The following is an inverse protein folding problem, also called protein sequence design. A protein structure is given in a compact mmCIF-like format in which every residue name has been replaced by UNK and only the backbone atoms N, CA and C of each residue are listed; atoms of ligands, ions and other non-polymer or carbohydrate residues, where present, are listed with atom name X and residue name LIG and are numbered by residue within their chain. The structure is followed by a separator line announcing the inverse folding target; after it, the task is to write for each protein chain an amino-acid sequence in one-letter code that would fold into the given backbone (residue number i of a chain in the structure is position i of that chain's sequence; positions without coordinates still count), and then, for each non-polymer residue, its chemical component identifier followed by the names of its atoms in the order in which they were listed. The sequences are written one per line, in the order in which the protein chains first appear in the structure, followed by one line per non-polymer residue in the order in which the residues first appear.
data_IF_145008041402
#
_entry.id   IF_145008041402
#
_cell.length_a   1.000
_cell.length_b   1.000
_cell.length_c   1.000
_cell.angle_alpha   90.00
_cell.angle_beta   90.00
_cell.angle_gamma   90.00
#
_symmetry.space_group_name_H-M   'P 1'
#
loop_
_entity.id
_entity.type
_entity.pdbx_description
1 polymer ?
#
# COMPACT_ATOMS: atom_id res chain seq x y z
N UNK A 1 60.01 15.75 -2.42
CA UNK A 1 58.90 15.04 -3.30
C UNK A 1 58.53 14.57 -1.27
N UNK A 2 56.91 14.79 -1.04
CA UNK A 2 56.58 13.83 -0.34
C UNK A 2 55.21 13.35 -0.64
N UNK A 3 55.40 11.88 -0.65
CA UNK A 3 54.37 11.00 -1.10
C UNK A 3 52.97 11.08 -0.70
N UNK A 4 51.68 11.35 -1.77
CA UNK A 4 50.64 12.01 -1.85
C UNK A 4 49.73 10.75 -0.83
N UNK A 5 48.91 11.39 -0.11
CA UNK A 5 47.99 10.80 0.70
C UNK A 5 47.15 9.95 -0.17
N UNK A 6 47.03 8.57 0.71
CA UNK A 6 46.07 7.51 0.10
C UNK A 6 44.49 7.63 0.39
N UNK A 7 43.55 7.68 -0.24
CA UNK A 7 42.16 7.57 -0.23
C UNK A 7 41.97 6.32 0.90
N UNK A 8 41.08 6.62 1.87
CA UNK A 8 40.54 5.70 2.97
C UNK A 8 39.49 5.16 1.92
N UNK A 9 38.71 3.93 2.06
CA UNK A 9 37.86 3.11 1.64
C UNK A 9 36.65 3.47 2.52
N UNK A 10 35.61 3.89 2.29
CA UNK A 10 34.50 4.03 3.37
C UNK A 10 33.63 2.58 3.19
N UNK A 11 33.16 1.43 4.28
CA UNK A 11 32.86 0.79 4.35
C UNK A 11 30.93 0.73 4.18
N UNK A 12 30.50 0.08 3.34
CA UNK A 12 29.26 0.10 2.89
C UNK A 12 28.76 -0.49 3.71
N UNK A 13 27.35 0.34 4.73
CA UNK A 13 26.79 -0.83 5.71
C UNK A 13 25.37 -1.44 4.72
N UNK A 14 25.84 -2.85 4.41
CA UNK A 14 24.52 -3.74 4.35
C UNK A 14 23.44 -3.80 5.01
N UNK A 15 22.35 -2.95 4.52
CA UNK A 15 20.94 -2.91 5.03
C UNK A 15 20.07 -4.03 4.37
N UNK A 16 19.63 -4.97 5.87
CA UNK A 16 19.08 -6.19 5.54
C UNK A 16 17.26 -6.15 6.04
N UNK A 17 16.94 -5.89 5.36
CA UNK A 17 15.64 -6.04 5.34
C UNK A 17 14.43 -7.32 6.32
N UNK A 18 13.67 -6.96 7.40
CA UNK A 18 13.14 -7.90 7.76
C UNK A 18 12.26 -8.91 7.33
N UNK A 19 11.49 -10.20 7.41
CA UNK A 19 10.55 -10.87 6.79
C UNK A 19 9.43 -10.66 6.88
N UNK A 20 8.09 -10.73 5.95
CA UNK A 20 6.95 -10.17 5.94
C UNK A 20 6.63 -11.28 6.78
N UNK A 21 5.22 -10.36 7.80
CA UNK A 21 5.08 -11.14 8.94
C UNK A 21 3.22 -11.83 8.34
N UNK A 22 3.09 -12.73 8.05
CA UNK A 22 1.68 -13.79 7.86
C UNK A 22 0.60 -13.50 8.83
N UNK A 23 -0.36 -12.66 8.02
CA UNK A 23 -1.53 -12.73 9.16
C UNK A 23 -2.38 -13.66 9.33
N UNK A 24 -3.15 -14.64 10.02
CA UNK A 24 -3.79 -16.13 10.23
C UNK A 24 -5.05 -15.29 10.13
N UNK A 25 -5.97 -16.23 8.93
CA UNK A 25 -7.23 -15.96 8.52
C UNK A 25 -7.75 -16.57 9.84
N UNK A 26 -9.05 -16.11 11.03
CA UNK A 26 -9.84 -16.75 11.29
C UNK A 26 -11.05 -17.46 11.02
N UNK A 27 -11.15 -18.64 11.39
CA UNK A 27 -12.21 -19.62 10.56
C UNK A 27 -13.45 -19.28 11.42
N UNK A 28 -14.67 -18.84 10.94
CA UNK A 28 -15.73 -18.50 12.01
C UNK A 28 -16.07 -19.95 11.98
N UNK A 29 -16.76 -20.19 13.91
CA UNK A 29 -17.36 -20.95 14.43
C UNK A 29 -18.90 -20.72 13.97
N UNK A 30 -19.94 -22.01 13.65
CA UNK A 30 -21.12 -21.81 13.60
C UNK A 30 -21.55 -22.47 14.90
N UNK A 31 -22.88 -21.62 15.32
CA UNK A 31 -23.63 -21.90 16.71
C UNK A 31 -24.87 -22.60 16.04
N UNK A 32 -25.17 -23.75 16.67
CA UNK A 32 -26.03 -24.29 16.27
C UNK A 32 -27.88 -23.92 16.80
N UNK A 33 -28.70 -23.98 15.60
CA UNK A 33 -30.26 -23.63 16.20
C UNK A 33 -30.99 -24.62 17.41
N UNK A 34 -31.44 -23.52 17.84
CA UNK A 34 -32.16 -24.22 19.06
C UNK A 34 -33.03 -24.03 18.74
N UNK A 35 -34.16 -25.84 19.06
CA UNK A 35 -35.48 -26.00 18.63
C UNK A 35 -36.75 -24.93 19.16
N UNK A 36 -37.17 -24.01 19.24
CA UNK A 36 -38.53 -23.90 20.37
C UNK A 36 -39.70 -25.17 20.59
N UNK A 37 -40.52 -24.38 21.55
CA UNK A 37 -41.42 -25.74 22.32
C UNK A 37 -42.84 -24.81 21.78
N UNK A 38 -43.83 -25.06 21.13
CA UNK A 38 -44.84 -24.44 21.34
C UNK A 38 -45.71 -24.62 22.05
N UNK A 39 -46.22 -23.43 22.38
CA UNK A 39 -47.41 -22.97 23.58
C UNK A 39 -48.37 -22.62 22.65
N UNK A 40 -49.83 -23.41 23.86
CA UNK A 40 -50.90 -23.23 23.37
C UNK A 40 -51.80 -21.95 23.12
N UNK A 41 -52.77 -21.43 22.10
CA UNK A 41 -53.22 -20.45 21.59
C UNK A 41 -53.95 -19.95 22.65
N UNK A 42 -54.37 -18.78 23.06
CA UNK A 42 -55.02 -18.13 23.30
C UNK A 42 -55.56 -16.93 22.72
N UNK A 43 -57.29 -16.70 22.32
CA UNK A 43 -57.31 -15.74 21.44
C UNK A 43 -57.14 -14.29 22.11
N UNK A 44 -56.08 -13.82 21.72
CA UNK A 44 -55.65 -12.15 21.72
C UNK A 44 -56.73 -11.52 20.76
N UNK A 45 -57.39 -10.49 21.30
CA UNK A 45 -57.62 -9.42 20.65
C UNK A 45 -56.42 -8.18 20.50
N UNK A 46 -56.22 -8.52 19.32
CA UNK A 46 -55.34 -7.59 18.63
C UNK A 46 -55.74 -5.77 18.66
N UNK A 47 -54.55 -5.21 19.16
CA UNK A 47 -54.97 -3.78 19.09
C UNK A 47 -54.01 -3.70 17.99
N UNK A 48 -54.70 -2.62 16.95
CA UNK A 48 -53.71 -2.61 15.53
C UNK A 48 -52.86 -1.18 16.35
N UNK A 49 -51.75 -1.75 16.57
CA UNK A 49 -50.30 -0.62 17.05
C UNK A 49 -50.10 -0.10 15.50
N UNK A 50 -49.69 1.29 15.78
CA UNK A 50 -49.45 2.19 14.69
C UNK A 50 -48.60 2.13 13.83
N UNK A 51 -48.45 1.75 12.42
CA UNK A 51 -47.00 1.02 11.52
C UNK A 51 -45.71 2.26 12.00
N UNK A 52 -45.10 1.67 12.17
CA UNK A 52 -43.54 2.58 12.34
C UNK A 52 -43.63 3.31 10.87
N UNK A 53 -43.75 4.22 10.73
CA UNK A 53 -42.95 5.09 9.55
C UNK A 53 -41.82 5.04 9.36
N UNK A 54 -41.19 4.41 8.21
CA UNK A 54 -39.95 4.11 7.90
C UNK A 54 -39.48 5.06 7.39
N UNK A 55 -38.42 5.78 8.47
CA UNK A 55 -37.41 7.18 8.61
C UNK A 55 -36.37 6.58 6.81
N UNK A 56 -36.14 7.78 6.01
CA UNK A 56 -35.76 7.65 4.55
C UNK A 56 -34.58 7.69 5.32
N UNK A 57 -33.36 6.68 4.30
CA UNK A 57 -32.43 5.75 4.26
C UNK A 57 -31.68 7.43 3.34
N UNK A 58 -30.49 7.66 4.07
CA UNK A 58 -29.79 8.92 3.19
C UNK A 58 -28.68 7.77 2.30
N UNK A 59 -28.89 8.11 0.64
CA UNK A 59 -28.03 7.68 -0.02
C UNK A 59 -26.92 8.21 0.50
N UNK A 60 -25.61 7.08 0.23
CA UNK A 60 -24.23 7.67 0.35
C UNK A 60 -23.76 8.83 -1.06
N UNK A 61 -22.73 9.39 -0.82
CA UNK A 61 -22.05 10.44 -1.58
C UNK A 61 -21.25 9.86 -1.87
N UNK A 62 -21.16 10.16 -3.75
CA UNK A 62 -19.82 9.18 -4.03
C UNK A 62 -18.28 10.40 -3.47
N UNK A 63 -17.43 9.50 -3.19
CA UNK A 63 -16.05 10.69 -2.70
C UNK A 63 -15.66 10.26 -4.64
N UNK A 64 -14.80 11.46 -4.49
CA UNK A 64 -14.04 12.10 -5.38
C UNK A 64 -12.77 10.86 -5.63
N UNK A 65 -12.24 10.18 -6.99
CA UNK A 65 -11.89 9.41 -7.52
C UNK A 65 -10.59 10.26 -7.81
N UNK A 66 -9.07 10.18 -7.23
CA UNK A 66 -8.26 11.01 -7.45
C UNK A 66 -7.76 10.10 -8.57
N UNK A 67 -7.03 11.09 -9.72
CA UNK A 67 -6.21 10.19 -11.18
C UNK A 67 -4.74 10.24 -10.39
N UNK A 68 -3.97 9.14 -10.87
CA UNK A 68 -2.56 9.04 -10.43
C UNK A 68 -2.06 9.87 -11.20
N UNK A 69 -1.01 10.87 -10.42
CA UNK A 69 0.28 11.17 -11.33
C UNK A 69 1.25 10.61 -12.06
N UNK A 70 1.09 10.64 -13.31
CA UNK A 70 2.25 10.03 -14.07
C UNK A 70 3.49 9.75 -13.63
N UNK A 71 4.23 8.57 -14.05
CA UNK A 71 5.12 8.37 -12.90
C UNK A 71 6.48 8.91 -14.27
N UNK A 72 7.17 9.59 -13.95
CA UNK A 72 8.40 9.78 -15.01
C UNK A 72 8.69 8.55 -15.62
N UNK A 73 9.40 9.41 -16.81
CA UNK A 73 10.07 8.42 -18.03
C UNK A 73 11.43 8.57 -17.62
N UNK A 74 11.86 7.35 -16.92
CA UNK A 74 13.40 7.40 -16.56
C UNK A 74 14.20 6.79 -17.80
N UNK A 75 13.90 6.01 -18.38
CA UNK A 75 14.18 5.26 -19.96
C UNK A 75 14.84 6.36 -20.68
N UNK A 76 14.10 7.38 -20.87
CA UNK A 76 14.52 8.46 -21.84
C UNK A 76 15.04 10.09 -20.96
N UNK A 77 15.39 9.59 -20.27
CA UNK A 77 16.19 10.42 -19.28
C UNK A 77 17.38 10.99 -19.16
N UNK A 78 17.88 11.51 -20.35
CA UNK A 78 19.62 11.68 -20.30
C UNK A 78 19.69 12.53 -20.25
N UNK A 79 21.43 13.37 -19.48
CA UNK A 79 21.82 14.53 -19.03
C UNK A 79 23.11 14.30 -18.77
N UNK A 80 23.46 15.72 -18.25
CA UNK A 80 25.11 15.90 -17.58
C UNK A 80 24.97 16.19 -16.51
N UNK A 81 25.93 15.91 -15.43
CA UNK A 81 26.06 16.14 -13.97
C UNK A 81 26.79 17.32 -13.97
N UNK A 82 27.16 18.32 -13.27
CA UNK A 82 27.61 19.57 -12.87
C UNK A 82 29.11 19.18 -12.47
N UNK A 83 29.97 17.74 -12.91
CA UNK A 83 30.88 17.30 -13.12
C UNK A 83 31.36 16.87 -14.62
N UNK A 84 30.17 17.26 -15.50
CA UNK A 84 30.40 16.89 -16.92
C UNK A 84 30.51 15.08 -17.39
N UNK A 85 29.76 14.29 -15.92
CA UNK A 85 29.92 13.10 -16.28
C UNK A 85 27.97 13.08 -17.31
N UNK A 86 27.95 11.95 -18.28
CA UNK A 86 26.29 11.84 -18.65
C UNK A 86 26.34 10.72 -18.12
N UNK A 87 24.47 10.87 -18.00
CA UNK A 87 23.59 9.81 -16.97
C UNK A 87 22.57 9.65 -17.70
N UNK A 88 22.02 8.41 -17.70
CA UNK A 88 20.46 7.86 -18.51
C UNK A 88 19.70 7.65 -16.41
N UNK A 89 18.62 7.47 -16.90
CA UNK A 89 17.74 7.26 -15.52
C UNK A 89 17.79 8.86 -14.46
N UNK A 90 17.19 8.60 -13.47
CA UNK A 90 16.77 8.77 -12.44
C UNK A 90 17.92 9.36 -10.82
N UNK A 91 18.17 10.96 -11.64
CA UNK A 91 19.41 10.98 -10.91
C UNK A 91 19.41 11.34 -9.38
N UNK A 92 18.00 10.95 -8.98
CA UNK A 92 18.03 10.49 -7.26
C UNK A 92 17.59 8.88 -6.77
N UNK A 93 17.97 8.80 -7.35
CA UNK A 93 18.07 6.78 -7.81
C UNK A 93 19.14 6.56 -6.32
N UNK A 94 18.86 5.73 -4.82
CA UNK A 94 19.53 5.02 -4.53
C UNK A 94 21.06 4.44 -4.82
N UNK A 95 20.46 3.70 -5.77
CA UNK A 95 21.92 3.15 -6.62
C UNK A 95 22.04 4.14 -7.87
N UNK A 96 23.48 4.20 -8.14
CA UNK A 96 23.89 4.57 -9.64
C UNK A 96 25.30 3.42 -9.90
N UNK A 97 24.70 3.65 -11.37
CA UNK A 97 25.56 2.17 -12.22
C UNK A 97 26.55 3.55 -13.03
N UNK A 98 28.33 2.86 -12.59
CA UNK A 98 29.11 4.06 -13.11
C UNK A 98 29.67 2.94 -14.21
N UNK A 99 29.50 3.06 -15.74
CA UNK A 99 29.71 2.49 -16.99
C UNK A 99 31.29 2.82 -17.33
N UNK A 100 32.58 2.38 -16.77
CA UNK A 100 33.81 2.69 -17.64
C UNK A 100 34.17 2.03 -19.09
N UNK A 101 34.04 3.06 -20.00
CA UNK A 101 34.22 2.15 -21.56
C UNK A 101 35.42 2.76 -21.95
N UNK A 102 36.15 2.19 -22.59
CA UNK A 102 37.70 2.38 -23.07
C UNK A 102 37.18 2.01 -24.76
N UNK A 103 37.29 2.86 -25.46
CA UNK A 103 37.02 3.22 -26.97
C UNK A 103 38.25 3.01 -27.88
N UNK A 104 39.62 2.64 -27.48
CA UNK A 104 40.65 2.98 -27.89
C UNK A 104 40.61 1.44 -29.54
#
# INVERSE_FOLDING_TARGET
MAPAPQPTLTEIAVSTLPPPTATETAVPTASSPSTPTAVADIPTTEATEPQPTALPTDTPTPEPTTTPTPEPDWLNNAGRTTENLMYLGNPNAPITMVDFSDFM
#
